data_IF_610936049527
#
_entry.id   IF_610936049527
#
_cell.length_a   1.000
_cell.length_b   1.000
_cell.length_c   1.000
_cell.angle_alpha   90.00
_cell.angle_beta   90.00
_cell.angle_gamma   90.00
#
_symmetry.space_group_name_H-M   'P 1'
#
loop_
_entity.id
_entity.type
_entity.pdbx_description
1 polymer ?
#
# COMPACT_ATOMS: atom_id res chain seq x y z
N UNK A 1 -4.44 -1.40 35.19
CA UNK A 1 -4.64 -1.85 34.38
C UNK A 1 -3.95 -1.05 33.53
N UNK A 2 -2.95 -1.62 32.36
CA UNK A 2 -2.42 -0.69 31.34
C UNK A 2 -3.48 -1.11 30.27
N UNK A 3 -4.42 -0.40 29.54
CA UNK A 3 -4.65 0.07 28.35
C UNK A 3 -4.13 -0.90 27.13
N UNK A 4 -3.52 -2.16 27.22
CA UNK A 4 -2.86 -2.84 26.07
C UNK A 4 -3.81 -2.97 24.61
N UNK A 5 -3.76 -1.74 23.84
CA UNK A 5 -4.61 -1.72 22.51
C UNK A 5 -4.97 -3.60 22.55
N UNK A 6 -6.38 -3.57 22.48
CA UNK A 6 -6.97 -4.99 21.74
C UNK A 6 -6.53 -4.67 20.16
N UNK A 7 -5.79 -4.56 19.67
CA UNK A 7 -5.20 -5.30 18.51
C UNK A 7 -5.24 -6.96 18.12
N UNK A 8 -6.32 -7.29 17.56
CA UNK A 8 -6.26 -8.49 16.46
C UNK A 8 -5.03 -8.66 15.55
N UNK A 9 -3.78 -9.81 16.23
CA UNK A 9 -3.01 -9.57 15.18
C UNK A 9 -3.36 -10.41 13.66
N UNK A 10 -4.92 -11.37 13.87
CA UNK A 10 -5.76 -11.71 11.84
C UNK A 10 -6.06 -10.91 11.40
N UNK A 11 -6.96 -9.75 11.86
CA UNK A 11 -7.82 -8.38 11.77
C UNK A 11 -6.35 -7.49 10.77
N UNK A 12 -5.26 -7.16 11.52
CA UNK A 12 -3.65 -6.43 11.03
C UNK A 12 -3.24 -7.44 9.47
N UNK A 13 -3.45 -8.33 10.00
CA UNK A 13 -3.22 -9.28 8.78
C UNK A 13 -3.88 -9.16 7.71
N UNK A 14 -5.06 -9.22 8.04
CA UNK A 14 -6.65 -8.80 7.03
C UNK A 14 -5.92 -8.08 6.51
N UNK A 15 -5.77 -6.40 6.91
CA UNK A 15 -5.75 -5.95 6.42
C UNK A 15 -4.36 -5.51 6.03
N UNK A 16 -3.23 -5.94 6.22
CA UNK A 16 -1.83 -5.74 5.32
C UNK A 16 -2.32 -6.73 4.01
N UNK A 17 -2.81 -8.03 4.04
CA UNK A 17 -3.39 -8.55 2.43
C UNK A 17 -4.65 -7.32 1.89
N UNK A 18 -5.49 -7.21 2.34
CA UNK A 18 -6.15 -5.65 1.36
C UNK A 18 -5.22 -4.67 0.54
N UNK A 19 -4.49 -4.24 1.33
CA UNK A 19 -3.45 -3.15 1.16
C UNK A 19 -2.55 -3.55 0.15
N UNK A 20 -2.26 -4.42 -0.22
CA UNK A 20 -1.31 -5.37 -0.76
C UNK A 20 -2.01 -5.67 -1.90
N UNK A 21 -3.49 -6.10 -2.17
CA UNK A 21 -4.17 -6.23 -3.20
C UNK A 21 -4.66 -4.71 -3.43
N UNK A 22 -4.84 -3.95 -2.82
CA UNK A 22 -4.69 -2.53 -3.20
C UNK A 22 -3.91 -2.11 -4.39
N UNK A 23 -2.76 -2.38 -3.70
CA UNK A 23 -1.17 -1.63 -4.35
C UNK A 23 -1.41 -2.02 -5.96
N UNK A 24 -1.76 -3.76 -5.72
CA UNK A 24 -1.76 -4.65 -7.03
C UNK A 24 -2.56 -3.99 -8.19
N UNK A 25 -3.48 -3.83 -7.64
CA UNK A 25 -4.99 -3.25 -8.90
C UNK A 25 -4.48 -1.78 -9.32
N UNK A 26 -3.96 -0.82 -8.00
CA UNK A 26 -3.16 0.44 -8.53
C UNK A 26 -1.74 0.55 -9.56
N UNK A 27 -1.13 -0.48 -9.72
CA UNK A 27 -0.10 -0.40 -10.23
C UNK A 27 -0.50 -0.81 -11.45
N UNK A 28 -1.76 -1.80 -11.74
CA UNK A 28 -1.83 -2.49 -12.71
C UNK A 28 -3.06 -1.14 -13.64
N UNK A 29 -3.54 -0.63 -13.21
CA UNK A 29 -4.46 0.85 -13.41
C UNK A 29 -3.54 1.76 -14.00
N UNK A 30 -2.52 2.30 -13.14
CA UNK A 30 -1.21 2.90 -13.25
C UNK A 30 -0.71 2.83 -14.88
N UNK A 31 -0.12 1.43 -14.85
CA UNK A 31 0.35 0.58 -16.49
C UNK A 31 -0.60 0.95 -17.26
N UNK A 32 -1.59 0.63 -17.07
CA UNK A 32 -2.77 1.03 -18.54
C UNK A 32 -2.47 3.11 -18.81
N UNK A 33 -3.12 3.32 -17.81
CA UNK A 33 -2.46 5.06 -17.61
C UNK A 33 -1.22 5.25 -18.42
N UNK A 34 -0.77 4.90 -18.16
CA UNK A 34 0.72 5.00 -18.87
C UNK A 34 0.90 4.65 -20.33
N UNK A 35 0.37 3.70 -20.76
CA UNK A 35 -0.05 3.39 -21.76
C UNK A 35 -0.68 3.96 -22.34
N UNK A 36 -1.84 4.60 -22.17
CA UNK A 36 -2.91 5.07 -22.85
C UNK A 36 -1.87 6.98 -22.74
N UNK A 37 -1.34 7.41 -21.89
CA UNK A 37 -0.58 8.81 -22.27
C UNK A 37 0.32 8.88 -22.96
N UNK A 38 0.92 7.35 -23.42
CA UNK A 38 1.71 7.20 -24.48
C UNK A 38 1.42 7.63 -26.00
N UNK A 39 -0.16 6.65 -25.82
CA UNK A 39 -0.69 7.04 -27.42
C UNK A 39 -1.50 7.70 -28.01
N UNK A 40 -2.04 8.44 -26.85
CA UNK A 40 -3.24 9.27 -27.19
C UNK A 40 -2.51 10.79 -27.64
N UNK A 41 -1.60 11.21 -27.16
CA UNK A 41 -0.66 12.39 -28.03
C UNK A 41 -0.11 12.21 -29.32
N UNK A 42 0.31 11.11 -29.60
CA UNK A 42 0.17 10.49 -31.22
C UNK A 42 -1.04 10.25 -32.28
N UNK A 43 -1.71 9.80 -31.79
CA UNK A 43 -3.18 9.76 -32.10
C UNK A 43 -3.56 11.41 -32.38
N UNK A 44 -3.97 12.48 -31.76
CA UNK A 44 -3.79 13.52 -31.73
C UNK A 44 -3.18 14.22 -32.45
N UNK A 45 -3.22 15.32 -33.64
CA UNK A 45 -2.20 15.97 -34.37
C UNK A 45 -2.12 17.22 -33.71
N UNK A 46 -1.39 17.64 -33.67
CA UNK A 46 -0.87 19.12 -33.83
C UNK A 46 -1.19 19.83 -31.90
N UNK A 47 -1.83 20.93 -31.79
CA UNK A 47 -2.06 21.69 -30.47
C UNK A 47 -2.59 20.62 -29.54
N UNK A 48 -3.62 19.99 -30.23
CA UNK A 48 -4.21 18.90 -29.38
C UNK A 48 -3.54 17.53 -28.59
N UNK A 49 -2.52 17.45 -29.58
CA UNK A 49 -2.00 16.15 -29.09
C UNK A 49 -0.77 16.65 -28.42
N UNK A 50 -0.30 18.05 -28.20
CA UNK A 50 0.65 18.37 -27.18
C UNK A 50 -0.46 18.73 -26.15
N UNK A 51 -1.34 19.42 -25.58
CA UNK A 51 -2.19 19.59 -24.69
C UNK A 51 -2.52 17.95 -23.82
N UNK A 52 -2.72 16.90 -25.15
CA UNK A 52 -2.48 15.84 -24.37
C UNK A 52 -1.57 15.23 -23.66
N UNK A 53 -0.71 15.10 -24.17
CA UNK A 53 1.08 15.16 -23.92
C UNK A 53 1.02 15.90 -22.49
N UNK A 54 0.78 17.03 -22.73
CA UNK A 54 0.96 17.96 -20.90
C UNK A 54 0.52 17.37 -19.97
N UNK A 55 -1.28 17.09 -20.13
CA UNK A 55 -2.01 16.62 -19.34
C UNK A 55 -1.75 15.23 -19.10
N UNK A 56 -1.28 14.47 -20.03
CA UNK A 56 -1.57 12.80 -19.81
C UNK A 56 0.42 12.91 -18.64
N UNK A 57 0.80 13.65 -19.01
CA UNK A 57 2.64 13.63 -18.68
C UNK A 57 2.49 13.85 -16.84
N UNK A 58 1.58 15.01 -16.34
CA UNK A 58 1.29 15.42 -15.39
C UNK A 58 0.06 14.39 -14.59
N UNK A 59 -0.70 13.59 -15.19
CA UNK A 59 -1.23 12.65 -14.71
C UNK A 59 -0.65 11.45 -14.37
N UNK A 60 0.19 10.73 -15.38
CA UNK A 60 1.54 9.76 -15.06
C UNK A 60 2.36 10.40 -13.96
N UNK A 61 2.72 11.00 -13.67
CA UNK A 61 3.57 11.88 -12.53
C UNK A 61 2.33 11.74 -11.02
N UNK A 62 1.40 12.12 -10.96
CA UNK A 62 0.74 11.86 -9.78
C UNK A 62 0.81 10.52 -9.39
N UNK A 63 -0.02 9.91 -10.58
CA UNK A 63 -0.23 8.48 -10.31
C UNK A 63 0.92 7.19 -9.72
N UNK A 64 2.28 7.80 -9.81
CA UNK A 64 3.40 7.45 -9.38
C UNK A 64 3.88 7.80 -8.26
N UNK A 65 3.32 8.60 -8.04
CA UNK A 65 3.14 9.58 -6.76
C UNK A 65 2.69 8.55 -5.18
N UNK A 66 1.41 8.68 -6.11
CA UNK A 66 0.35 7.59 -5.51
C UNK A 66 0.50 6.32 -4.93
N UNK A 67 1.13 5.73 -5.92
CA UNK A 67 1.67 3.96 -5.87
C UNK A 67 2.72 3.98 -4.84
N UNK A 68 3.76 4.72 -4.99
CA UNK A 68 4.84 4.97 -4.26
C UNK A 68 3.89 5.17 -2.86
N UNK A 69 3.15 5.76 -2.37
CA UNK A 69 2.57 6.23 -1.16
C UNK A 69 1.88 5.16 -0.62
N UNK A 70 1.18 4.61 -1.00
CA UNK A 70 0.56 3.41 -1.23
C UNK A 70 1.34 2.06 -0.98
N UNK A 71 2.31 1.88 -1.69
CA UNK A 71 3.18 0.51 -1.17
C UNK A 71 3.48 0.94 0.30
N UNK A 72 4.38 2.47 0.53
CA UNK A 72 4.85 2.64 1.89
C UNK A 72 3.98 2.53 3.07
N UNK A 73 2.24 2.31 2.76
CA UNK A 73 1.61 2.40 3.85
C UNK A 73 1.23 0.52 3.92
N UNK A 74 1.34 -0.04 2.78
CA UNK A 74 1.40 -1.19 3.10
C UNK A 74 2.10 -2.02 3.38
N UNK A 75 3.83 -1.56 3.48
CA UNK A 75 5.04 -2.04 4.09
C UNK A 75 4.59 -1.65 5.61
N UNK A 76 4.45 -0.56 6.10
CA UNK A 76 4.02 0.20 7.44
C UNK A 76 3.18 -0.76 7.85
N UNK A 77 2.06 -0.83 7.85
CA UNK A 77 0.77 -1.91 8.24
C UNK A 77 1.49 -3.36 8.13
N UNK A 78 2.30 -3.72 7.06
CA UNK A 78 2.48 -5.27 7.37
C UNK A 78 3.97 -5.45 8.45
N UNK A 79 4.58 -4.18 8.72
CA UNK A 79 5.60 -4.10 9.88
C UNK A 79 5.07 -4.18 11.23
N UNK A 80 4.04 -3.46 11.55
CA UNK A 80 3.36 -3.06 12.49
C UNK A 80 2.64 -4.10 12.82
N UNK A 81 2.08 -4.83 11.96
CA UNK A 81 1.56 -6.24 12.58
C UNK A 81 2.48 -7.34 13.00
N UNK A 82 3.90 -7.75 12.30
CA UNK A 82 4.87 -8.89 12.48
C UNK A 82 5.05 -8.08 14.16
N UNK A 83 5.32 -6.81 14.63
CA UNK A 83 6.03 -6.42 15.47
C UNK A 83 5.20 -6.71 16.59
N UNK A 84 3.58 -6.14 16.21
CA UNK A 84 2.60 -6.84 17.14
C UNK A 84 2.61 -8.01 17.66
N UNK A 85 2.70 -9.31 16.63
CA UNK A 85 2.74 -10.33 16.95
C UNK A 85 3.61 -11.21 17.70
N UNK A 86 5.11 -10.70 17.53
CA UNK A 86 6.18 -11.08 18.32
C UNK A 86 6.09 -10.50 19.58
N UNK A 87 5.53 -9.12 19.87
CA UNK A 87 5.64 -8.58 21.14
C UNK A 87 4.20 -9.11 21.93
N UNK A 88 3.09 -10.21 21.50
CA UNK A 88 2.39 -10.53 21.85
C UNK A 88 2.63 -11.95 22.11
N UNK A 89 3.50 -12.63 21.65
CA UNK A 89 4.08 -14.04 21.52
C UNK A 89 5.51 -13.99 23.12
N UNK A 90 5.81 -12.70 22.92
CA UNK A 90 6.80 -12.34 24.31
C UNK A 90 6.06 -12.43 25.01
N UNK A 91 4.81 -11.99 25.50
CA UNK A 91 4.03 -11.72 26.84
C UNK A 91 3.38 -12.99 26.81
N UNK A 92 2.90 -13.89 26.21
CA UNK A 92 2.39 -15.68 26.33
C UNK A 92 3.02 -16.05 26.89
N UNK A 93 4.38 -15.98 26.38
CA UNK A 93 5.60 -16.79 26.94
C UNK A 93 5.91 -16.42 28.71
N UNK A 94 6.30 -15.44 28.73
CA UNK A 94 6.55 -14.77 30.15
C UNK A 94 5.51 -14.94 30.97
N UNK A 95 3.91 -14.61 30.49
CA UNK A 95 3.28 -15.64 31.75
C UNK A 95 2.82 -17.07 31.76
N UNK A 96 3.21 -18.06 30.64
CA UNK A 96 3.19 -19.31 31.03
C UNK A 96 4.78 -19.87 31.73
N UNK A 97 5.91 -19.06 31.61
CA UNK A 97 6.94 -19.31 32.66
C UNK A 97 6.53 -18.87 34.01
N UNK A 98 6.03 -17.80 34.22
CA UNK A 98 5.88 -17.27 35.29
C UNK A 98 5.10 -18.04 36.46
N UNK A 99 4.01 -18.62 35.49
CA UNK A 99 2.89 -19.93 36.41
C UNK A 99 3.52 -20.69 36.65
N UNK A 100 4.37 -21.22 35.91
CA UNK A 100 4.69 -22.90 36.12
C UNK A 100 6.44 -22.88 37.07
N UNK A 101 6.53 -21.80 37.51
CA UNK A 101 7.51 -21.66 38.15
C UNK A 101 7.11 -21.63 39.76
#
# INVERSE_FOLDING_TARGET
MNPGLNVNPEELKKLAEHLNGTVTEFNATAGHLTQLAGELPRLLQGKAGDAARAAMGEFVTALSELGAEEQRIAEKVSDFAKTFASGESLRATAITQTRNG
#
